data_IF_411368374007
#
_entry.id   IF_411368374007
#
_cell.length_a   1.000
_cell.length_b   1.000
_cell.length_c   1.000
_cell.angle_alpha   90.00
_cell.angle_beta   90.00
_cell.angle_gamma   90.00
#
_symmetry.space_group_name_H-M   'P 1'
#
loop_
_entity.id
_entity.type
_entity.pdbx_description
1 polymer ?
#
# COMPACT_ATOMS: atom_id res chain seq x y z
N UNK A 1 -12.56 34.97 -6.82
CA UNK A 1 -12.82 34.09 -5.97
C UNK A 1 -12.00 33.17 -5.41
N UNK A 2 -10.78 32.81 -7.13
CA UNK A 2 -9.66 32.42 -7.06
C UNK A 2 -8.44 32.48 -6.37
N UNK A 3 -8.50 33.74 -5.82
CA UNK A 3 -7.38 34.68 -4.56
C UNK A 3 -7.21 34.00 -3.49
N UNK A 4 -8.91 34.08 -3.07
CA UNK A 4 -8.97 33.04 -1.55
C UNK A 4 -8.39 31.42 -1.35
N UNK A 5 -9.01 30.87 -2.50
CA UNK A 5 -8.82 29.35 -2.63
C UNK A 5 -7.34 28.76 -2.95
N UNK A 6 -6.62 29.50 -3.83
CA UNK A 6 -5.00 29.20 -4.19
C UNK A 6 -4.59 29.14 -2.89
N UNK A 7 -4.16 30.14 -1.89
CA UNK A 7 -2.86 29.64 -0.56
C UNK A 7 -3.61 28.29 0.23
N UNK A 8 -5.34 28.29 0.22
CA UNK A 8 -5.51 26.59 0.73
C UNK A 8 -4.91 25.71 -0.21
N UNK A 9 -5.33 25.87 -1.35
CA UNK A 9 -4.85 24.67 -2.37
C UNK A 9 -2.97 24.38 -2.02
N UNK A 10 -2.50 25.59 -2.09
CA UNK A 10 -1.16 25.33 -1.79
C UNK A 10 -0.74 25.11 -0.69
N UNK A 11 -1.40 24.85 0.60
CA UNK A 11 -1.60 25.23 1.94
C UNK A 11 -1.47 23.16 2.10
N UNK A 12 -2.71 22.94 1.28
CA UNK A 12 -3.32 21.68 1.17
C UNK A 12 -2.23 20.63 0.89
N UNK A 13 -1.80 21.37 -1.09
CA UNK A 13 -0.89 20.22 -1.35
C UNK A 13 0.55 20.07 -1.07
N UNK A 14 1.24 21.40 -0.15
CA UNK A 14 2.28 20.92 1.07
C UNK A 14 2.40 19.78 2.10
N UNK A 15 0.95 20.07 2.23
CA UNK A 15 0.62 19.17 4.00
C UNK A 15 0.87 17.75 2.58
N UNK A 16 -0.05 17.35 1.77
CA UNK A 16 0.01 15.80 1.43
C UNK A 16 1.45 15.39 0.58
N UNK A 17 2.44 16.57 0.38
CA UNK A 17 3.32 16.00 -0.14
C UNK A 17 4.54 15.56 1.35
N UNK A 18 4.11 16.53 2.82
CA UNK A 18 4.79 15.85 3.63
C UNK A 18 4.13 14.83 4.08
N UNK A 19 3.06 14.50 4.15
CA UNK A 19 2.02 13.50 4.55
C UNK A 19 2.73 11.89 3.28
N UNK A 20 2.93 12.07 2.26
CA UNK A 20 3.69 11.06 1.17
C UNK A 20 5.01 10.86 1.48
N UNK A 21 5.51 11.48 1.92
CA UNK A 21 6.75 11.45 2.15
C UNK A 21 6.52 10.56 3.63
N UNK A 22 5.70 11.26 4.57
CA UNK A 22 6.27 10.29 5.42
C UNK A 22 5.68 8.81 5.58
N UNK A 23 4.43 8.53 4.32
CA UNK A 23 3.85 7.18 4.24
C UNK A 23 5.41 6.49 3.70
N UNK A 24 6.37 7.01 2.48
CA UNK A 24 7.35 6.50 1.60
C UNK A 24 8.46 5.93 3.35
N UNK A 25 8.89 6.68 4.00
CA UNK A 25 9.42 6.64 4.91
C UNK A 25 8.83 5.33 6.12
N UNK A 26 7.52 5.21 6.34
CA UNK A 26 6.94 4.32 6.84
C UNK A 26 7.06 2.93 5.87
N UNK A 27 6.76 2.68 4.88
CA UNK A 27 7.01 1.41 3.80
C UNK A 27 8.29 1.32 4.04
N UNK A 28 9.16 2.27 3.84
CA UNK A 28 10.58 1.37 4.03
C UNK A 28 10.50 0.89 5.32
N UNK A 29 10.57 1.10 6.45
CA UNK A 29 10.78 0.69 7.86
C UNK A 29 10.20 -0.31 7.93
N UNK A 30 8.62 -0.74 7.43
CA UNK A 30 8.03 -2.07 6.91
C UNK A 30 8.80 -2.91 6.47
N UNK A 31 9.48 -2.51 5.15
CA UNK A 31 10.37 -3.43 4.50
C UNK A 31 11.83 -4.18 4.91
N UNK A 32 12.31 -3.22 5.56
CA UNK A 32 13.28 -3.96 6.70
C UNK A 32 13.12 -4.25 7.93
N UNK A 33 11.88 -4.31 8.63
CA UNK A 33 11.28 -4.70 9.79
C UNK A 33 10.94 -6.63 8.87
N UNK A 34 10.48 -6.43 8.19
CA UNK A 34 9.95 -7.84 7.35
C UNK A 34 11.25 -8.75 6.89
N UNK A 35 11.84 -8.10 6.64
CA UNK A 35 13.30 -8.84 6.02
C UNK A 35 14.30 -9.14 7.34
N UNK A 36 13.99 -8.42 8.11
CA UNK A 36 14.54 -9.23 9.38
C UNK A 36 14.08 -9.84 10.46
N UNK A 37 12.32 -10.42 9.96
CA UNK A 37 12.04 -11.18 10.42
C UNK A 37 11.47 -10.64 12.48
N UNK A 38 11.82 -9.87 12.64
CA UNK A 38 12.04 -9.66 14.14
C UNK A 38 10.86 -8.53 14.67
N UNK A 39 10.81 -8.48 15.45
CA UNK A 39 9.32 -7.73 16.18
C UNK A 39 7.83 -7.48 15.09
N UNK A 40 7.19 -8.21 15.88
CA UNK A 40 5.53 -7.97 15.30
C UNK A 40 5.23 -6.76 15.89
N UNK A 41 5.43 -6.78 17.54
CA UNK A 41 4.94 -4.98 17.77
C UNK A 41 5.29 -3.56 17.15
N UNK A 42 6.62 -3.87 16.54
CA UNK A 42 6.84 -2.58 16.01
C UNK A 42 6.06 -2.78 14.58
N UNK A 43 6.10 -3.95 13.98
CA UNK A 43 5.14 -4.07 12.78
C UNK A 43 3.68 -3.84 12.99
N UNK A 44 2.57 -3.98 13.84
CA UNK A 44 1.65 -3.43 14.39
C UNK A 44 1.28 -1.92 14.42
N UNK A 45 2.65 -1.13 15.14
CA UNK A 45 2.53 0.41 15.24
C UNK A 45 2.73 0.94 14.05
N UNK A 46 3.67 0.58 13.27
CA UNK A 46 3.48 0.75 11.75
C UNK A 46 2.16 1.04 10.98
N UNK A 47 1.78 -0.67 11.75
CA UNK A 47 0.23 -0.70 10.14
C UNK A 47 -0.43 0.25 10.54
N UNK A 48 -0.40 0.62 12.11
CA UNK A 48 -1.58 1.69 12.59
C UNK A 48 -1.10 3.27 12.25
N UNK A 49 0.26 3.74 12.14
CA UNK A 49 0.45 4.61 11.86
C UNK A 49 0.08 4.80 9.84
N UNK A 50 0.37 3.63 8.94
CA UNK A 50 -0.01 3.65 8.11
C UNK A 50 -1.45 4.14 7.97
N UNK A 51 -2.29 3.37 8.43
CA UNK A 51 -3.68 3.58 7.90
C UNK A 51 -4.16 5.00 8.48
N UNK A 52 -3.28 5.66 9.26
CA UNK A 52 -3.77 6.91 9.65
C UNK A 52 -3.43 7.62 8.78
N UNK A 53 -2.37 7.44 8.20
CA UNK A 53 -1.89 8.21 7.10
C UNK A 53 -2.60 8.14 5.47
N UNK A 54 -2.98 6.76 5.51
CA UNK A 54 -3.62 6.80 3.84
C UNK A 54 -5.09 7.09 4.33
N UNK A 55 -5.83 7.51 5.40
CA UNK A 55 -7.14 8.05 5.71
C UNK A 55 -7.13 9.64 5.77
N UNK A 56 -5.44 10.35 5.70
CA UNK A 56 -5.61 11.75 5.95
C UNK A 56 -5.49 12.01 4.15
N UNK A 57 -4.80 10.51 3.38
CA UNK A 57 -4.78 11.17 1.68
C UNK A 57 -5.85 10.86 1.14
N UNK A 58 -6.87 9.86 1.40
CA UNK A 58 -7.73 10.00 1.07
C UNK A 58 -9.08 11.23 1.43
N UNK A 59 -8.85 11.45 2.61
CA UNK A 59 -9.77 12.84 2.85
C UNK A 59 -8.85 13.82 2.18
N UNK A 60 -7.64 14.30 2.07
CA UNK A 60 -7.35 14.95 0.90
C UNK A 60 -7.42 14.93 -0.12
N UNK A 61 -7.88 13.85 -1.26
CA UNK A 61 -8.20 13.43 -2.44
C UNK A 61 -9.51 13.54 -2.76
N UNK A 62 -10.55 13.79 -1.67
CA UNK A 62 -11.64 14.21 -1.36
C UNK A 62 -12.10 15.55 -1.26
N UNK A 63 -11.16 16.13 -0.80
CA UNK A 63 -11.49 17.58 -0.80
C UNK A 63 -11.02 18.12 -2.22
N UNK A 64 -9.80 17.51 -2.84
CA UNK A 64 -9.09 17.91 -4.19
C UNK A 64 -10.43 17.45 -4.79
N UNK A 65 -11.48 16.87 -4.97
CA UNK A 65 -12.25 16.39 -5.87
C UNK A 65 -13.27 17.15 -5.90
N UNK A 66 -13.60 17.40 -4.58
CA UNK A 66 -15.22 18.75 -4.12
C UNK A 66 -14.53 19.84 -4.93
N UNK A 67 -13.15 20.39 -4.79
CA UNK A 67 -12.89 21.66 -5.35
C UNK A 67 -13.20 21.53 -6.71
N UNK A 68 -12.28 20.27 -7.42
CA UNK A 68 -12.48 20.55 -8.78
C UNK A 68 -14.13 20.17 -9.12
N UNK A 69 -14.99 19.50 -8.41
CA UNK A 69 -16.03 19.64 -8.83
C UNK A 69 -17.08 21.11 -8.76
N UNK A 70 -16.59 21.62 -7.76
CA UNK A 70 -16.98 23.05 -7.58
C UNK A 70 -16.72 24.03 -8.70
N UNK A 71 -15.49 23.80 -9.92
CA UNK A 71 -15.14 24.30 -11.10
C UNK A 71 -15.70 23.50 -11.96
N UNK A 72 -16.26 22.26 -12.01
CA UNK A 72 -17.02 22.14 -13.22
C UNK A 72 -15.94 21.34 -13.88
N UNK A 73 -14.81 21.00 -13.48
CA UNK A 73 -13.14 20.25 -14.04
C UNK A 73 -13.12 18.57 -13.95
N UNK A 74 -13.15 17.79 -15.27
CA UNK A 74 -13.19 16.26 -15.21
C UNK A 74 -12.05 15.76 -14.69
N UNK A 75 -12.48 14.80 -13.56
CA UNK A 75 -11.76 13.88 -12.45
C UNK A 75 -9.89 13.42 -12.94
N UNK A 76 -9.97 13.53 -14.50
CA UNK A 76 -8.75 12.80 -14.81
C UNK A 76 -7.69 13.76 -15.71
N UNK A 77 -7.60 14.69 -16.17
CA UNK A 77 -7.25 15.91 -16.74
C UNK A 77 -7.18 17.31 -15.41
N UNK A 78 -7.87 17.35 -14.76
CA UNK A 78 -9.01 18.52 -14.13
C UNK A 78 -7.59 19.31 -12.93
N UNK A 79 -6.73 18.94 -12.73
CA UNK A 79 -5.83 19.19 -12.14
C UNK A 79 -4.88 20.02 -12.90
N UNK A 80 -4.53 19.21 -14.07
CA UNK A 80 -3.79 20.30 -15.20
C UNK A 80 -4.64 21.21 -15.82
N UNK A 81 -6.18 20.70 -15.81
CA UNK A 81 -6.86 22.39 -16.04
C UNK A 81 -6.65 23.45 -15.59
N UNK A 82 -7.24 23.50 -14.15
CA UNK A 82 -6.97 24.28 -13.18
C UNK A 82 -5.62 24.85 -13.25
N UNK A 83 -4.37 24.19 -13.20
CA UNK A 83 -3.60 24.66 -13.43
C UNK A 83 -3.06 25.88 -14.42
N UNK A 84 -3.56 25.31 -15.58
CA UNK A 84 -4.21 25.95 -16.70
C UNK A 84 -4.65 27.33 -16.79
N UNK A 85 -5.99 27.40 -16.02
CA UNK A 85 -6.91 28.64 -15.56
C UNK A 85 -6.16 29.70 -14.76
N UNK A 86 -5.78 28.54 -13.99
CA UNK A 86 -4.54 29.69 -12.60
C UNK A 86 -3.77 30.14 -13.69
N UNK A 87 -2.76 29.94 -13.94
CA UNK A 87 -1.89 30.63 -15.06
C UNK A 87 -2.38 31.45 -15.77
N UNK A 88 -4.17 31.36 -16.36
CA UNK A 88 -4.57 32.19 -17.63
C UNK A 88 -5.25 33.67 -16.52
N UNK A 89 -5.33 33.57 -15.11
CA UNK A 89 -5.55 34.32 -13.72
C UNK A 89 -4.28 35.02 -13.36
N UNK A 90 -2.79 34.99 -14.03
CA UNK A 90 -1.55 35.76 -13.37
C UNK A 90 -1.32 35.15 -11.69
N UNK A 91 -1.68 34.06 -11.83
CA UNK A 91 -1.37 33.53 -10.05
C UNK A 91 -0.12 32.63 -10.44
N UNK A 92 0.78 33.03 -9.82
CA UNK A 92 2.32 32.30 -9.33
C UNK A 92 2.03 30.53 -8.63
N UNK A 93 1.60 29.72 -10.24
CA UNK A 93 1.61 28.61 -10.14
C UNK A 93 2.47 27.50 -9.98
N UNK A 94 3.65 28.03 -10.52
CA UNK A 94 5.05 26.88 -10.76
C UNK A 94 5.27 25.84 -9.49
N UNK A 95 5.55 26.99 -8.13
CA UNK A 95 5.37 26.27 -6.88
C UNK A 95 4.29 24.73 -6.54
N UNK A 96 3.28 25.04 -6.96
CA UNK A 96 1.96 23.88 -6.72
C UNK A 96 2.27 22.86 -7.35
N UNK A 97 2.46 23.38 -8.93
CA UNK A 97 2.79 22.38 -9.83
C UNK A 97 3.69 21.63 -9.94
N UNK A 98 4.64 21.76 -9.38
CA UNK A 98 5.94 21.48 -8.94
C UNK A 98 5.91 20.18 -8.03
N UNK A 99 4.96 21.12 -6.57
CA UNK A 99 5.02 20.03 -5.87
C UNK A 99 3.93 19.07 -5.82
N UNK A 100 3.04 19.51 -6.92
CA UNK A 100 1.46 18.33 -7.81
C UNK A 100 2.74 16.74 -8.30
N UNK A 101 3.69 17.23 -9.52
CA UNK A 101 4.42 16.17 -9.68
C UNK A 101 5.52 15.70 -8.47
N UNK A 102 5.90 16.18 -7.91
CA UNK A 102 6.37 15.49 -6.78
C UNK A 102 5.33 14.55 -5.81
N UNK A 103 4.40 15.16 -5.52
CA UNK A 103 3.26 14.09 -5.19
C UNK A 103 2.93 12.71 -5.72
N UNK A 104 3.05 12.71 -6.93
CA UNK A 104 2.66 11.71 -8.14
C UNK A 104 3.70 11.08 -8.14
N UNK A 105 5.08 11.33 -8.16
CA UNK A 105 5.78 10.70 -8.20
C UNK A 105 6.14 9.68 -7.06
N UNK A 106 6.08 10.66 -5.69
CA UNK A 106 5.80 10.05 -4.40
C UNK A 106 5.13 8.82 -4.33
N UNK A 107 3.64 8.89 -5.02
CA UNK A 107 2.33 8.21 -4.79
C UNK A 107 2.70 6.88 -5.65
N UNK A 108 3.32 6.88 -6.53
CA UNK A 108 3.75 5.92 -7.16
C UNK A 108 4.67 4.63 -6.53
N UNK A 109 5.98 5.83 -6.49
CA UNK A 109 7.07 4.66 -5.07
C UNK A 109 6.15 4.17 -4.23
N UNK A 110 5.56 4.91 -3.60
CA UNK A 110 4.78 4.11 -2.10
C UNK A 110 4.30 3.04 -2.84
N UNK A 111 3.43 3.52 -3.99
CA UNK A 111 2.83 2.26 -4.59
C UNK A 111 2.98 0.65 -4.87
N UNK A 112 5.15 1.08 -5.50
CA UNK A 112 5.67 0.02 -5.85
C UNK A 112 6.32 -0.38 -4.34
N UNK A 113 6.36 0.22 -3.14
CA UNK A 113 6.81 0.08 -2.18
C UNK A 113 5.75 -1.45 -1.12
N UNK A 114 4.63 -0.83 -1.76
CA UNK A 114 3.43 -1.57 -0.69
C UNK A 114 3.08 -2.53 -1.67
N UNK A 115 3.40 -2.89 -3.06
CA UNK A 115 3.07 -3.95 -3.57
C UNK A 115 4.35 -5.31 -3.27
N UNK A 116 5.59 -4.43 -3.25
CA UNK A 116 6.92 -5.31 -2.78
C UNK A 116 6.39 -5.79 -1.30
N UNK A 117 6.21 -4.83 -0.81
CA UNK A 117 5.98 -5.34 1.16
C UNK A 117 4.93 -6.65 1.22
N UNK A 118 3.34 -6.36 0.21
CA UNK A 118 2.56 -7.17 0.44
C UNK A 118 3.34 -8.64 -0.38
N UNK A 119 3.63 -8.52 -1.06
CA UNK A 119 4.24 -10.11 -2.00
C UNK A 119 5.40 -10.52 -0.70
N UNK A 120 6.02 -9.63 0.43
CA UNK A 120 6.63 -10.13 1.34
C UNK A 120 5.89 -10.67 2.12
N UNK A 121 4.56 -10.35 2.92
CA UNK A 121 3.89 -10.44 3.50
C UNK A 121 3.20 -11.54 3.10
N UNK A 122 2.85 -12.15 1.81
CA UNK A 122 2.11 -12.98 1.17
C UNK A 122 3.07 -14.94 1.30
N UNK A 123 4.24 -14.11 1.09
CA UNK A 123 5.77 -15.64 1.07
C UNK A 123 5.35 -16.08 2.14
N UNK A 124 5.41 -15.25 3.30
CA UNK A 124 5.82 -15.12 4.77
C UNK A 124 4.67 -16.19 5.18
N UNK A 125 3.34 -15.89 5.31
CA UNK A 125 2.11 -16.92 5.07
C UNK A 125 1.79 -18.24 4.70
N UNK A 126 2.49 -18.14 3.62
CA UNK A 126 2.78 -19.47 2.51
C UNK A 126 3.71 -19.99 3.24
N UNK A 127 4.74 -19.83 3.64
CA UNK A 127 6.11 -20.73 4.64
C UNK A 127 5.28 -20.96 5.97
N UNK A 128 4.23 -20.20 6.64
CA UNK A 128 4.19 -20.23 7.67
C UNK A 128 2.64 -21.52 7.51
N UNK A 129 2.09 -21.87 6.65
CA UNK A 129 1.21 -22.44 6.33
C UNK A 129 1.61 -23.97 6.23
N UNK A 130 2.65 -23.64 5.16
CA UNK A 130 3.38 -24.86 4.69
C UNK A 130 3.90 -25.74 5.72
N UNK A 131 4.44 -25.02 7.22
CA UNK A 131 5.25 -25.30 8.10
C UNK A 131 4.19 -26.15 9.15
N UNK A 132 2.65 -25.16 8.72
CA UNK A 132 1.68 -25.95 9.72
C UNK A 132 0.91 -26.70 9.20
N UNK A 133 0.93 -27.05 8.09
CA UNK A 133 0.69 -28.04 7.16
C UNK A 133 1.36 -29.88 7.51
N UNK A 134 3.26 -29.57 7.79
CA UNK A 134 3.59 -30.32 7.73
C UNK A 134 3.97 -30.89 9.04
N UNK A 135 3.64 -29.81 10.33
CA UNK A 135 3.64 -30.04 11.70
C UNK A 135 1.91 -30.53 12.22
N UNK A 136 0.94 -30.55 11.51
CA UNK A 136 -0.27 -30.81 11.59
C UNK A 136 -0.66 -32.40 10.67
N UNK A 137 0.25 -32.76 10.03
CA UNK A 137 0.72 -33.97 9.48
C UNK A 137 -0.43 -34.39 8.34
N UNK A 138 -0.93 -33.41 7.39
CA UNK A 138 -1.84 -33.27 6.49
C UNK A 138 -1.50 -34.70 5.74
N UNK A 139 -2.53 -35.62 5.11
CA UNK A 139 -2.01 -36.62 4.69
C UNK A 139 -1.90 -36.85 3.13
N UNK A 140 -0.74 -36.79 3.14
CA UNK A 140 -0.13 -36.84 1.50
C UNK A 140 -0.17 -38.45 1.16
N UNK A 141 -0.38 -38.70 -0.01
CA UNK A 141 -1.96 -39.96 -0.81
C UNK A 141 -0.13 -40.93 -0.63
N UNK A 142 0.20 -41.67 -0.06
CA UNK A 142 1.38 -42.83 -0.07
C UNK A 142 0.94 -43.86 -0.79
N UNK A 143 1.25 -43.78 -2.23
CA UNK A 143 0.75 -44.51 -3.31
C UNK A 143 1.50 -46.16 -2.90
N UNK A 144 1.24 -46.89 -1.96
CA UNK A 144 2.07 -48.03 -1.95
C UNK A 144 2.21 -49.26 -2.85
N UNK A 145 2.85 -49.54 -3.76
CA UNK A 145 3.01 -50.21 -4.21
C UNK A 145 2.75 -51.91 -3.74
N UNK A 146 1.71 -52.69 -3.83
CA UNK A 146 1.53 -53.87 -3.67
C UNK A 146 2.39 -55.07 -4.10
N UNK A 147 3.12 -56.48 -3.59
CA UNK A 147 3.02 -57.14 -4.29
C UNK A 147 2.63 -58.41 -5.65
N UNK A 148 1.31 -57.61 -5.63
CA UNK A 148 0.82 -57.81 -7.09
C UNK A 148 1.03 -56.78 -7.77
N UNK A 149 1.56 -55.71 -8.23
CA UNK A 149 1.80 -54.38 -8.76
C UNK A 149 0.67 -53.43 -8.88
N UNK A 150 -0.42 -53.59 -7.66
CA UNK A 150 -1.78 -52.61 -7.67
C UNK A 150 -1.01 -51.63 -6.84
N UNK A 151 -1.33 -50.16 -7.02
CA UNK A 151 -1.37 -48.87 -6.25
C UNK A 151 -2.26 -48.76 -5.13
N UNK A 152 -2.21 -49.09 -3.99
CA UNK A 152 -3.16 -48.92 -2.90
C UNK A 152 -2.69 -47.39 -2.09
N UNK A 153 -3.45 -46.75 -2.56
CA UNK A 153 -3.39 -45.11 -1.58
C UNK A 153 -4.09 -45.16 0.08
N UNK A 154 -3.54 -45.39 1.12
CA UNK A 154 -3.62 -45.02 2.54
C UNK A 154 -3.38 -43.69 2.28
N UNK A 155 -4.61 -43.37 3.36
CA UNK A 155 -4.16 -41.84 3.84
C UNK A 155 -3.56 -42.13 5.65
N UNK A 156 -1.85 -42.12 5.67
CA UNK A 156 -1.00 -41.90 6.45
C UNK A 156 -0.96 -40.59 7.06
N UNK A 157 -1.31 -40.62 8.51
CA UNK A 157 -1.02 -38.89 9.00
C UNK A 157 -0.41 -39.51 10.26
N UNK A 158 0.81 -38.70 10.39
CA UNK A 158 1.55 -38.83 11.23
C UNK A 158 1.30 -37.46 12.08
N UNK A 159 0.97 -36.68 12.70
CA UNK A 159 0.71 -35.59 13.41
C UNK A 159 1.66 -36.01 14.26
N UNK A 160 3.11 -34.81 13.95
CA UNK A 160 4.15 -34.80 14.58
C UNK A 160 3.78 -34.03 16.37
N UNK A 161 3.02 -33.22 16.29
CA UNK A 161 2.60 -32.67 17.42
C UNK A 161 1.34 -32.19 17.36
N UNK A 162 0.34 -32.71 18.79
CA UNK A 162 -0.65 -32.12 19.01
C UNK A 162 -1.36 -31.47 20.17
N UNK A 163 -1.86 -29.90 20.23
CA UNK A 163 -1.95 -29.28 21.24
C UNK A 163 -3.13 -29.47 21.88
#
# INVERSE_FOLDING_TARGET
>A
MIEKTHPIAQKLILTAVEDTLQLEQLLTDEALLLTKKTHIQALDSITQQKMTLVKKLATFARQVEQVLASEKLSQEDGMLQYFAIAQQADIDTSTSLTAWHKLTEHSKNCRSLNENNGACIHILSQHSSRILNILKGKPQLVNTYGRNGRTSSNRYSQTLVSV
#
